data_IF_254440335702
#
_entry.id   IF_254440335702
#
_cell.length_a   1.000
_cell.length_b   1.000
_cell.length_c   1.000
_cell.angle_alpha   90.00
_cell.angle_beta   90.00
_cell.angle_gamma   90.00
#
_symmetry.space_group_name_H-M   'P 1'
#
loop_
_entity.id
_entity.type
_entity.pdbx_description
1 polymer ?
#
# COMPACT_ATOMS: atom_id res chain seq x y z
N UNK A 1 -41.45 -2.74 31.87
CA UNK A 1 -41.27 -1.80 30.81
C UNK A 1 -39.76 -2.27 30.16
N UNK A 2 -40.24 -3.02 29.37
CA UNK A 2 -38.58 -3.51 28.58
C UNK A 2 -38.66 -2.77 27.32
N UNK A 3 -37.19 -1.99 27.71
CA UNK A 3 -37.27 -1.19 26.16
C UNK A 3 -36.21 -2.00 24.82
N UNK A 4 -37.20 -1.98 24.00
CA UNK A 4 -36.22 -2.19 22.88
C UNK A 4 -35.06 -1.30 22.77
N UNK A 5 -33.49 -1.66 22.85
CA UNK A 5 -32.83 -1.07 22.05
C UNK A 5 -32.42 -1.69 20.70
N UNK A 6 -32.86 -0.72 19.61
CA UNK A 6 -33.09 -1.16 18.10
C UNK A 6 -31.31 -0.79 18.10
N UNK A 7 -30.46 -1.94 18.14
CA UNK A 7 -29.02 -1.43 17.70
C UNK A 7 -28.71 -2.27 16.53
N UNK A 8 -29.13 -2.19 15.53
CA UNK A 8 -28.35 -2.57 14.16
C UNK A 8 -28.88 -1.89 13.33
N UNK A 9 -28.12 -0.94 12.86
CA UNK A 9 -28.25 -0.62 11.17
C UNK A 9 -27.51 -1.69 10.42
N UNK A 10 -27.71 -2.18 10.21
CA UNK A 10 -26.97 -3.58 9.80
C UNK A 10 -26.05 -2.68 8.23
N UNK A 11 -25.03 -2.41 8.59
CA UNK A 11 -24.37 -2.07 7.42
C UNK A 11 -24.31 -2.29 6.46
N UNK A 12 -24.83 -1.68 5.28
CA UNK A 12 -25.10 -1.96 3.48
C UNK A 12 -23.75 -2.45 3.22
N UNK A 13 -22.49 -2.67 3.73
CA UNK A 13 -21.41 -3.23 2.84
C UNK A 13 -21.02 -4.53 3.39
N UNK A 14 -21.33 -5.39 1.66
CA UNK A 14 -20.94 -6.74 1.28
C UNK A 14 -19.37 -6.61 1.80
N UNK A 15 -19.24 -7.46 2.68
CA UNK A 15 -17.46 -7.71 2.93
C UNK A 15 -17.07 -9.51 2.59
N UNK A 16 -17.44 -9.90 1.65
CA UNK A 16 -17.45 -11.02 1.11
C UNK A 16 -16.85 -11.13 -0.40
N UNK A 17 -15.69 -11.79 -0.95
CA UNK A 17 -15.72 -11.89 -2.25
C UNK A 17 -15.42 -13.68 -2.30
N UNK A 18 -16.34 -13.69 -3.21
CA UNK A 18 -16.47 -15.63 -3.58
C UNK A 18 -16.93 -16.57 -2.71
N UNK A 19 -16.31 -17.08 -2.31
CA UNK A 19 -16.65 -18.35 -0.47
C UNK A 19 -16.65 -17.64 0.62
N UNK A 20 -17.07 -18.42 1.46
CA UNK A 20 -17.10 -17.87 2.92
C UNK A 20 -16.08 -17.20 3.50
N UNK A 21 -14.37 -17.84 3.35
CA UNK A 21 -13.33 -17.79 3.80
C UNK A 21 -12.75 -16.76 3.40
N UNK A 22 -13.28 -15.69 2.20
CA UNK A 22 -12.78 -14.88 1.82
C UNK A 22 -13.34 -13.27 2.08
N UNK A 23 -13.39 -13.38 3.57
CA UNK A 23 -14.25 -12.67 3.78
C UNK A 23 -13.09 -11.14 4.74
N UNK A 24 -13.36 -9.40 4.46
CA UNK A 24 -12.28 -8.58 4.38
C UNK A 24 -12.60 -7.65 5.60
N UNK A 25 -12.06 -7.85 6.56
CA UNK A 25 -12.22 -6.34 7.51
C UNK A 25 -12.91 -5.29 7.53
N UNK A 26 -13.60 -4.61 8.32
CA UNK A 26 -14.06 -3.62 8.46
C UNK A 26 -12.58 -2.41 8.01
N UNK A 27 -12.41 -1.09 7.73
CA UNK A 27 -13.53 -1.04 6.59
C UNK A 27 -13.89 -0.96 4.91
N UNK A 28 -13.25 -2.33 4.93
CA UNK A 28 -13.22 -2.80 3.65
C UNK A 28 -14.52 -3.22 3.23
N UNK A 29 -14.72 -3.50 2.05
CA UNK A 29 -15.73 -4.31 1.38
C UNK A 29 -15.79 -3.99 0.11
N UNK A 30 -16.84 -4.42 -1.13
CA UNK A 30 -17.39 -4.84 -2.52
C UNK A 30 -18.30 -4.13 -2.65
N UNK A 31 -19.07 -3.00 -1.40
CA UNK A 31 -20.55 -2.56 -1.78
C UNK A 31 -20.37 -1.07 -1.91
N UNK A 32 -21.07 -0.43 -2.52
CA UNK A 32 -21.11 0.90 -2.01
C UNK A 32 -21.23 1.54 -0.31
N UNK A 33 -21.78 0.49 0.46
CA UNK A 33 -22.09 0.58 1.69
C UNK A 33 -20.78 0.82 2.04
N UNK A 34 -19.93 0.12 1.72
CA UNK A 34 -18.06 0.36 2.29
C UNK A 34 -17.37 1.63 2.42
N UNK A 35 -17.01 1.37 3.60
CA UNK A 35 -16.52 3.38 3.67
C UNK A 35 -15.13 2.74 3.00
N UNK A 36 -14.26 1.53 2.28
CA UNK A 36 -13.48 1.57 1.35
C UNK A 36 -13.83 0.45 0.68
N UNK A 37 -14.26 1.16 -0.46
CA UNK A 37 -14.99 -0.13 -1.78
C UNK A 37 -13.25 -0.95 -2.61
N UNK A 38 -13.75 -2.04 -2.28
CA UNK A 38 -12.46 -2.84 -3.51
C UNK A 38 -13.56 -4.09 -4.44
N UNK A 39 -12.31 -4.33 -5.64
CA UNK A 39 -13.60 -4.93 -6.60
C UNK A 39 -13.63 -6.24 -6.18
N UNK A 40 -14.35 -7.47 -6.81
CA UNK A 40 -13.75 -8.57 -6.75
C UNK A 40 -14.67 -9.24 -7.56
N UNK A 41 -13.45 -10.21 -8.26
CA UNK A 41 -13.53 -10.51 -9.42
C UNK A 41 -13.47 -12.24 -9.37
N UNK A 42 -14.23 -13.22 -9.43
CA UNK A 42 -13.16 -14.48 -9.69
C UNK A 42 -12.76 -15.30 -8.46
N UNK A 43 -13.70 -14.79 -7.14
CA UNK A 43 -12.67 -14.79 -6.13
C UNK A 43 -11.53 -14.02 -5.76
N UNK A 44 -11.04 -13.11 -6.49
CA UNK A 44 -9.85 -12.39 -6.36
C UNK A 44 -10.37 -10.96 -5.73
N UNK A 45 -9.36 -9.81 -5.02
CA UNK A 45 -9.89 -8.72 -4.34
C UNK A 45 -8.58 -7.81 -5.33
N UNK A 46 -9.35 -7.04 -6.26
CA UNK A 46 -8.92 -6.13 -7.01
C UNK A 46 -8.93 -4.57 -6.27
N UNK A 47 -8.22 -3.91 -6.72
CA UNK A 47 -8.01 -2.08 -6.85
C UNK A 47 -7.32 -1.46 -8.41
N UNK A 48 -8.70 -1.42 -8.76
CA UNK A 48 -8.36 -1.40 -10.48
C UNK A 48 -7.87 -2.67 -11.13
N UNK A 49 -6.95 -2.78 -12.15
CA UNK A 49 -6.74 -4.20 -12.59
C UNK A 49 -5.88 -4.83 -11.37
N UNK A 50 -5.29 -4.15 -10.62
CA UNK A 50 -4.40 -4.64 -9.85
C UNK A 50 -4.49 -5.65 -8.36
N UNK A 51 -4.07 -6.90 -8.20
CA UNK A 51 -4.49 -7.66 -7.58
C UNK A 51 -4.33 -7.35 -5.90
N UNK A 52 -5.03 -7.47 -5.06
CA UNK A 52 -4.42 -7.27 -3.34
C UNK A 52 -4.02 -8.35 -2.85
N UNK A 53 -2.94 -8.36 -2.43
CA UNK A 53 -2.42 -9.68 -2.12
C UNK A 53 -2.19 -9.40 -0.25
N UNK A 54 -2.87 -8.89 0.13
CA UNK A 54 -3.13 -8.53 1.33
C UNK A 54 -3.43 -7.62 1.78
N UNK A 55 -4.43 -7.25 3.50
CA UNK A 55 -5.00 -6.51 4.11
C UNK A 55 -4.57 -6.57 5.33
N UNK A 56 -3.69 -5.48 6.01
CA UNK A 56 -3.67 -5.52 7.44
C UNK A 56 -4.08 -4.11 8.14
N UNK A 57 -3.64 -3.60 9.38
CA UNK A 57 -4.22 -2.60 10.01
C UNK A 57 -4.00 -1.62 9.54
N UNK A 58 -3.20 -1.19 8.68
CA UNK A 58 -2.37 0.09 8.21
C UNK A 58 -1.94 -0.01 6.86
N UNK A 59 -2.51 -1.19 5.95
CA UNK A 59 -1.67 -0.75 4.54
C UNK A 59 -2.31 -2.10 3.96
N UNK A 60 -2.79 -1.73 2.57
CA UNK A 60 -3.10 -2.45 1.44
C UNK A 60 -1.79 -2.79 0.66
N UNK A 61 -1.84 -4.51 0.48
CA UNK A 61 -0.43 -4.54 -0.39
C UNK A 61 -1.22 -5.19 -1.52
N UNK A 62 -0.92 -4.42 -2.79
CA UNK A 62 -1.19 -4.58 -4.23
C UNK A 62 0.18 -5.60 -5.28
N UNK A 63 -0.51 -5.99 -5.91
CA UNK A 63 0.55 -6.36 -6.81
C UNK A 63 0.35 -5.33 -7.99
N UNK A 64 2.20 -5.36 -8.39
CA UNK A 64 2.61 -4.42 -9.61
C UNK A 64 3.43 -5.12 -10.01
N UNK A 65 3.00 -6.10 -10.98
CA UNK A 65 3.66 -6.76 -11.79
C UNK A 65 4.62 -5.72 -12.68
N UNK A 66 5.39 -6.64 -13.21
CA UNK A 66 6.18 -6.48 -14.15
C UNK A 66 5.64 -6.19 -15.53
N UNK A 67 5.50 -4.83 -15.84
CA UNK A 67 4.99 -4.80 -17.39
C UNK A 67 5.37 -3.61 -18.31
N UNK A 68 5.97 -3.90 -19.90
CA UNK A 68 6.39 -2.75 -20.65
C UNK A 68 5.73 -2.25 -21.16
N UNK A 69 5.83 -0.87 -21.19
CA UNK A 69 4.74 0.04 -21.94
C UNK A 69 3.21 0.29 -20.91
N UNK A 70 2.95 0.11 -19.55
CA UNK A 70 1.96 0.04 -19.04
C UNK A 70 2.01 1.90 -18.64
N UNK A 71 1.06 2.35 -19.02
CA UNK A 71 0.58 3.53 -19.01
C UNK A 71 1.12 3.89 -17.74
N UNK A 72 1.31 5.25 -17.61
CA UNK A 72 1.50 6.08 -16.08
C UNK A 72 -0.04 5.56 -15.29
N UNK A 73 -1.03 6.46 -16.03
CA UNK A 73 -2.49 6.22 -15.69
C UNK A 73 -2.84 5.29 -14.89
N UNK A 74 -2.37 4.00 -15.55
CA UNK A 74 -2.91 3.14 -14.87
C UNK A 74 -2.72 2.97 -13.25
N UNK A 75 -1.98 3.99 -12.87
CA UNK A 75 -1.44 4.00 -10.98
C UNK A 75 -2.68 4.63 -10.53
N UNK A 76 -3.89 5.83 -11.31
CA UNK A 76 -4.84 6.44 -10.51
C UNK A 76 -6.22 5.58 -9.85
N UNK A 77 -6.41 4.56 -10.15
CA UNK A 77 -6.93 3.62 -8.92
C UNK A 77 -6.33 3.38 -8.06
N UNK A 78 -4.90 3.51 -8.31
CA UNK A 78 -4.32 3.08 -6.44
C UNK A 78 -4.29 4.61 -5.42
N UNK A 79 -4.95 5.66 -5.99
CA UNK A 79 -5.06 6.92 -5.26
C UNK A 79 -6.91 6.91 -5.34
N UNK A 80 -6.85 6.42 -4.50
CA UNK A 80 -8.61 6.38 -3.84
C UNK A 80 -9.10 7.73 -3.25
N UNK A 81 -10.64 7.74 -2.40
CA UNK A 81 -11.30 8.57 -1.76
C UNK A 81 -9.88 8.52 -0.09
N UNK A 82 -10.61 7.06 0.29
CA UNK A 82 -9.61 6.64 1.66
C UNK A 82 -8.52 6.53 1.64
N UNK A 83 -7.53 5.93 0.34
CA UNK A 83 -6.47 5.56 0.33
C UNK A 83 -5.08 5.89 -0.85
N UNK A 84 -4.34 5.75 -0.57
CA UNK A 84 -2.77 6.22 -1.34
C UNK A 84 -2.00 5.36 -1.38
N UNK A 85 -1.22 5.56 -2.33
CA UNK A 85 0.15 4.51 -2.75
C UNK A 85 1.44 5.58 -1.27
N UNK A 86 1.83 4.72 -0.55
CA UNK A 86 2.57 5.60 0.35
C UNK A 86 3.81 5.91 0.09
N UNK A 87 4.90 6.68 1.17
CA UNK A 87 6.20 7.17 0.25
C UNK A 87 7.21 6.21 0.46
N UNK A 88 6.70 4.71 1.21
CA UNK A 88 7.75 3.43 1.03
C UNK A 88 7.66 3.12 -0.17
N UNK A 89 7.42 3.45 -1.02
CA UNK A 89 7.23 3.02 -2.40
C UNK A 89 8.20 3.75 -3.38
N UNK A 90 9.44 3.01 -3.94
CA UNK A 90 9.74 3.54 -5.22
C UNK A 90 9.04 2.83 -6.51
N UNK A 91 8.94 3.77 -6.96
CA UNK A 91 8.43 3.40 -8.77
C UNK A 91 9.50 3.25 -9.83
N UNK A 92 9.09 2.20 -10.87
CA UNK A 92 9.96 2.01 -11.77
C UNK A 92 8.91 2.72 -12.95
N UNK A 93 9.76 4.03 -13.05
CA UNK A 93 9.13 4.67 -14.53
C UNK A 93 9.75 4.21 -16.31
N UNK A 94 9.09 4.46 -16.89
CA UNK A 94 9.98 4.41 -18.62
C UNK A 94 9.60 5.77 -19.24
N UNK A 95 10.12 5.83 -20.19
CA UNK A 95 9.68 6.75 -21.68
C UNK A 95 9.91 8.44 -20.87
N UNK A 96 10.77 8.52 -19.76
CA UNK A 96 11.03 10.21 -19.28
C UNK A 96 11.54 11.07 -20.33
N UNK A 97 11.10 12.30 -20.50
CA UNK A 97 11.42 13.07 -21.03
C UNK A 97 12.36 13.96 -20.39
N UNK A 98 12.78 13.68 -19.25
CA UNK A 98 13.46 14.58 -18.17
C UNK A 98 14.17 13.33 -16.99
N UNK A 99 14.88 13.84 -16.19
CA UNK A 99 15.39 12.76 -15.56
C UNK A 99 14.53 12.68 -14.18
N UNK A 100 14.45 11.62 -13.34
CA UNK A 100 13.50 12.34 -12.37
C UNK A 100 14.20 11.88 -10.65
N UNK A 101 15.89 11.99 -10.67
CA UNK A 101 16.53 12.13 -9.63
C UNK A 101 16.98 10.48 -9.38
N UNK A 102 17.59 9.59 -8.80
CA UNK A 102 18.89 10.09 -8.17
C UNK A 102 19.70 8.87 -7.75
N UNK A 103 18.98 7.78 -8.05
CA UNK A 103 19.96 5.90 -8.24
C UNK A 103 19.07 5.33 -8.96
N UNK A 104 21.08 5.12 -9.91
CA UNK A 104 20.75 4.28 -11.22
C UNK A 104 20.71 2.68 -10.37
N UNK A 105 19.81 2.08 -11.02
CA UNK A 105 19.32 0.39 -10.34
C UNK A 105 20.18 -0.41 -11.45
N UNK A 106 21.13 -0.93 -11.06
CA UNK A 106 22.12 -1.99 -11.84
C UNK A 106 21.41 -2.75 -12.52
N UNK A 107 21.70 -3.04 -13.93
CA UNK A 107 20.70 -3.54 -14.81
C UNK A 107 20.63 -5.28 -14.41
N UNK A 108 21.26 -5.91 -14.20
CA UNK A 108 21.19 -7.38 -13.32
C UNK A 108 20.55 -7.71 -12.00
N UNK A 109 20.35 -6.39 -11.11
CA UNK A 109 19.26 -6.33 -10.06
C UNK A 109 17.48 -6.21 -11.02
N UNK A 110 17.44 -5.71 -12.01
CA UNK A 110 16.29 -4.89 -12.60
C UNK A 110 15.84 -6.87 -13.30
N UNK A 111 17.09 -7.48 -13.89
CA UNK A 111 16.27 -8.61 -14.55
C UNK A 111 16.42 -9.91 -13.66
N UNK A 112 17.31 -9.78 -12.08
CA UNK A 112 16.88 -10.81 -11.25
C UNK A 112 15.54 -10.22 -10.24
N UNK A 113 15.27 -9.66 -10.59
CA UNK A 113 13.63 -9.20 -9.63
C UNK A 113 12.69 -9.46 -10.73
N UNK A 114 12.67 -8.34 -11.88
CA UNK A 114 12.00 -8.14 -12.90
C UNK A 114 11.04 -9.24 -13.88
N UNK A 115 12.16 -9.96 -14.24
CA UNK A 115 12.39 -10.78 -15.49
C UNK A 115 12.16 -9.73 -16.84
N UNK A 116 13.25 -9.06 -17.94
CA UNK A 116 12.55 -8.26 -18.53
C UNK A 116 12.04 -8.74 -20.07
N UNK A 117 12.27 -10.16 -20.12
CA UNK A 117 12.45 -10.85 -21.32
C UNK A 117 11.18 -10.08 -21.90
N UNK A 118 12.13 -9.49 -23.17
CA UNK A 118 10.54 -9.02 -24.07
C UNK A 118 10.24 -7.19 -23.67
N UNK A 119 10.87 -6.63 -23.23
CA UNK A 119 11.28 -4.98 -23.34
C UNK A 119 12.08 -4.66 -24.04
N UNK A 120 11.69 -3.79 -24.77
CA UNK A 120 12.70 -3.37 -25.53
C UNK A 120 13.19 -1.77 -24.83
N UNK A 121 14.28 -1.79 -24.22
CA UNK A 121 14.56 -0.92 -23.13
C UNK A 121 15.08 -0.20 -24.50
N UNK A 122 15.09 0.65 -26.04
CA UNK A 122 15.79 1.03 -26.41
C UNK A 122 17.10 1.85 -26.11
N UNK A 123 18.34 1.12 -26.96
CA UNK A 123 19.43 2.01 -26.86
C UNK A 123 19.32 2.86 -27.70
N UNK A 124 19.12 4.07 -27.83
CA UNK A 124 19.25 5.15 -28.45
C UNK A 124 20.35 5.78 -28.27
N UNK A 125 21.65 5.61 -28.74
CA UNK A 125 23.05 5.74 -28.74
C UNK A 125 23.46 6.61 -27.70
N UNK A 126 24.46 5.66 -27.33
CA UNK A 126 24.98 6.18 -25.92
C UNK A 126 25.90 5.78 -26.14
N UNK A 127 27.41 6.29 -26.34
CA UNK A 127 28.66 6.28 -25.89
C UNK A 127 29.21 6.61 -24.62
N UNK A 128 28.28 6.51 -23.92
CA UNK A 128 28.49 6.42 -22.33
C UNK A 128 27.35 5.33 -21.68
N UNK A 129 28.29 4.09 -21.13
CA UNK A 129 27.78 2.96 -20.87
C UNK A 129 26.64 2.29 -19.92
N UNK A 130 25.91 3.39 -19.60
CA UNK A 130 24.53 3.68 -18.90
C UNK A 130 23.38 4.21 -19.33
N UNK A 131 23.35 3.04 -20.18
CA UNK A 131 21.81 3.03 -21.05
C UNK A 131 20.78 2.53 -20.21
N UNK A 132 19.62 2.28 -19.07
CA UNK A 132 18.62 1.90 -19.15
C UNK A 132 17.42 2.59 -18.79
N UNK A 133 16.41 3.06 -19.61
CA UNK A 133 15.12 3.49 -20.05
C UNK A 133 13.75 3.02 -18.61
N UNK A 134 14.63 2.87 -17.56
CA UNK A 134 13.60 2.92 -16.60
C UNK A 134 14.48 3.71 -14.93
N UNK A 135 13.73 4.92 -14.91
CA UNK A 135 13.83 5.34 -13.88
C UNK A 135 12.94 5.17 -12.42
N UNK A 136 13.59 5.67 -11.52
CA UNK A 136 13.88 5.18 -9.93
C UNK A 136 12.50 6.69 -9.60
N UNK A 137 11.50 6.70 -9.17
CA UNK A 137 10.54 7.54 -8.53
C UNK A 137 10.64 7.11 -7.23
N UNK A 138 11.12 8.22 -5.95
CA UNK A 138 10.71 8.60 -4.75
C UNK A 138 10.15 9.20 -4.23
N UNK A 139 9.45 9.27 -3.47
CA UNK A 139 8.08 10.70 -2.97
C UNK A 139 9.71 11.17 -1.79
N UNK A 140 10.67 11.64 -2.20
CA UNK A 140 12.26 11.98 -1.24
C UNK A 140 11.46 13.28 -0.82
N UNK A 141 11.03 13.73 0.00
CA UNK A 141 11.24 15.29 0.70
C UNK A 141 12.41 15.29 1.75
N UNK A 142 12.91 16.39 2.66
CA UNK A 142 14.32 16.27 3.84
C UNK A 142 12.76 15.79 5.28
N UNK A 143 11.63 15.03 4.82
CA UNK A 143 10.69 14.63 5.91
C UNK A 143 9.99 13.48 5.26
N UNK A 144 9.52 12.77 6.00
CA UNK A 144 8.94 11.06 6.36
C UNK A 144 7.65 11.82 5.15
N UNK A 145 7.13 11.18 4.07
CA UNK A 145 6.23 11.00 3.30
C UNK A 145 4.95 10.28 3.73
N UNK A 146 4.04 10.20 4.38
CA UNK A 146 3.41 8.86 4.51
C UNK A 146 2.58 8.42 3.48
N UNK A 147 2.06 9.30 2.19
CA UNK A 147 1.70 9.62 0.72
C UNK A 147 1.99 9.89 -0.49
N UNK A 148 2.26 9.31 -0.89
CA UNK A 148 2.70 10.12 -2.49
C UNK A 148 1.62 10.50 -2.88
N UNK A 149 2.12 11.67 -3.49
CA UNK A 149 0.78 12.46 -4.57
C UNK A 149 0.84 11.82 -5.57
N UNK A 150 0.04 11.51 -6.40
CA UNK A 150 -0.33 10.93 -8.13
C UNK A 150 0.30 12.47 -9.00
N UNK A 151 -0.23 13.38 -8.79
CA UNK A 151 -0.03 14.35 -9.71
C UNK A 151 1.95 14.78 -9.73
N UNK A 152 2.54 14.82 -8.66
CA UNK A 152 3.88 14.73 -8.44
C UNK A 152 4.85 13.46 -8.81
N UNK A 153 3.67 12.14 -9.19
CA UNK A 153 4.69 11.10 -9.77
C UNK A 153 4.46 11.45 -11.60
N UNK A 154 3.16 11.86 -11.88
CA UNK A 154 2.96 12.16 -13.38
C UNK A 154 4.17 13.24 -13.83
N UNK A 155 4.17 14.26 -13.02
CA UNK A 155 4.71 15.60 -13.67
C UNK A 155 6.18 15.71 -13.61
N UNK A 156 7.06 14.86 -12.55
CA UNK A 156 8.65 14.53 -12.55
C UNK A 156 8.85 13.64 -13.90
N UNK A 157 10.09 14.32 -14.39
CA UNK A 157 10.32 13.39 -15.96
C UNK A 157 9.33 13.51 -16.69
N UNK A 158 8.49 13.74 -16.70
CA UNK A 158 6.89 13.95 -17.45
C UNK A 158 7.72 12.51 -17.86
N UNK A 159 7.36 11.09 -17.35
CA UNK A 159 7.23 9.74 -17.62
C UNK A 159 5.89 9.15 -18.32
N UNK A 160 6.02 8.63 -19.25
CA UNK A 160 5.11 7.86 -19.70
C UNK A 160 4.53 6.70 -19.84
N UNK A 161 5.28 6.19 -18.95
CA UNK A 161 5.04 4.67 -18.27
C UNK A 161 5.33 4.25 -17.02
N UNK A 162 4.69 3.32 -16.56
CA UNK A 162 4.72 2.51 -15.46
C UNK A 162 4.95 1.01 -15.42
N UNK A 163 6.47 1.05 -15.32
CA UNK A 163 7.03 -0.24 -15.36
C UNK A 163 6.82 -1.37 -14.14
N UNK A 164 6.98 -0.92 -12.97
CA UNK A 164 6.99 -1.52 -11.86
C UNK A 164 7.23 -1.00 -10.37
N UNK A 165 7.32 -1.58 -9.53
CA UNK A 165 7.88 -1.16 -7.87
C UNK A 165 8.75 -2.00 -7.42
N UNK A 166 9.51 -1.07 -6.27
CA UNK A 166 10.19 -1.81 -5.34
C UNK A 166 9.96 -0.75 -4.11
N UNK A 167 9.46 -2.14 -2.87
CA UNK A 167 8.94 -1.55 -1.53
C UNK A 167 10.38 -1.80 -0.65
N UNK A 168 10.88 -0.35 0.13
CA UNK A 168 11.97 -0.61 1.30
C UNK A 168 10.79 -0.92 2.23
N UNK A 169 11.10 -2.35 3.09
CA UNK A 169 10.41 -2.13 4.14
C UNK A 169 11.50 -1.74 5.51
N UNK A 170 11.83 -0.69 5.80
CA UNK A 170 12.34 0.12 6.95
C UNK A 170 11.90 -0.04 8.38
N UNK A 171 11.95 -1.06 9.08
CA UNK A 171 11.52 -1.01 10.00
C UNK A 171 11.33 0.04 11.02
N UNK A 172 10.89 1.08 11.04
CA UNK A 172 10.50 1.98 11.93
C UNK A 172 9.01 2.53 12.33
N UNK A 173 8.84 2.33 13.31
CA UNK A 173 7.54 3.06 14.45
C UNK A 173 7.74 4.14 14.25
N UNK A 174 8.05 4.85 13.35
CA UNK A 174 8.27 6.74 13.71
C UNK A 174 9.59 7.36 14.52
N UNK A 175 10.86 6.66 14.81
CA UNK A 175 11.52 7.00 15.48
C UNK A 175 13.15 7.44 15.05
N UNK A 176 12.98 8.55 14.77
CA UNK A 176 14.77 9.14 14.11
C UNK A 176 15.79 7.74 14.31
N UNK A 177 15.97 7.26 13.57
CA UNK A 177 17.68 6.51 14.10
C UNK A 177 18.86 7.42 14.13
N UNK A 178 19.37 6.67 15.11
CA UNK A 178 20.85 7.44 15.54
C UNK A 178 21.37 6.48 14.91
N UNK A 179 22.03 6.57 13.39
CA UNK A 179 23.06 5.72 13.29
C UNK A 179 24.19 5.98 13.74
N UNK A 180 24.95 4.74 14.46
CA UNK A 180 26.36 4.92 15.42
C UNK A 180 27.16 4.22 14.03
N UNK A 181 28.74 4.21 14.08
CA UNK A 181 29.94 3.51 13.25
C UNK A 181 29.48 2.00 13.31
N UNK A 182 28.90 1.94 14.60
CA UNK A 182 28.71 0.26 14.89
C UNK A 182 27.01 -0.58 14.68
N UNK A 183 26.55 0.95 14.30
CA UNK A 183 24.71 0.39 13.75
C UNK A 183 24.73 -1.06 12.68
N UNK A 184 24.42 -1.94 12.67
CA UNK A 184 24.14 -2.43 11.74
C UNK A 184 22.46 -2.98 11.48
N UNK A 185 21.82 -2.48 10.34
CA UNK A 185 20.69 -2.84 9.72
C UNK A 185 20.23 -3.73 9.15
N UNK A 186 19.33 -4.80 8.89
CA UNK A 186 18.70 -5.41 7.33
C UNK A 186 17.67 -4.39 6.94
N UNK A 187 17.74 -4.17 5.69
CA UNK A 187 16.67 -3.54 4.74
C UNK A 187 16.01 -4.98 4.07
N UNK A 188 14.58 -4.69 4.23
CA UNK A 188 14.45 -6.21 3.16
C UNK A 188 13.23 -5.43 2.01
N UNK A 189 13.82 -6.02 1.22
CA UNK A 189 13.38 -5.16 -0.33
C UNK A 189 12.20 -6.09 -0.97
N UNK A 190 10.93 -5.65 -0.93
CA UNK A 190 9.70 -6.31 -2.27
C UNK A 190 9.35 -5.65 -3.56
N UNK A 191 10.19 -6.34 -4.24
CA UNK A 191 9.45 -6.29 -5.75
C UNK A 191 8.19 -6.52 -6.54
N UNK A 192 7.44 -5.88 -6.83
CA UNK A 192 6.53 -6.21 -7.62
C UNK A 192 5.30 -5.96 -7.17
N UNK A 193 5.13 -5.46 -6.07
CA UNK A 193 4.38 -5.14 -4.98
C UNK A 193 4.13 -3.08 -4.30
N UNK A 194 3.04 -2.72 -4.63
CA UNK A 194 3.10 -1.46 -4.04
C UNK A 194 2.43 -1.42 -2.98
N UNK A 195 2.23 -0.99 -1.71
CA UNK A 195 1.85 -0.03 -0.58
C UNK A 195 1.00 0.31 -0.56
N UNK A 196 -0.23 0.62 -0.40
CA UNK A 196 -1.40 1.46 -0.09
C UNK A 196 -1.18 1.76 1.45
N UNK A 197 -1.58 2.87 1.99
CA UNK A 197 -1.81 3.16 3.75
C UNK A 197 -3.31 3.60 3.34
N UNK A 198 -4.11 3.84 4.11
CA UNK A 198 -5.67 3.82 3.80
C UNK A 198 -6.21 4.67 5.19
N UNK A 199 -7.28 5.04 5.44
CA UNK A 199 -7.95 6.29 6.50
C UNK A 199 -9.34 6.10 6.15
N UNK A 200 -9.66 6.14 7.65
CA UNK A 200 -11.30 6.82 7.49
C UNK A 200 -11.48 8.43 8.23
N UNK A 201 -12.43 8.92 7.53
CA UNK A 201 -12.40 10.37 7.85
C UNK A 201 -13.34 10.49 9.26
N UNK A 202 -12.66 11.86 9.50
CA UNK A 202 -13.57 12.48 10.71
C UNK A 202 -13.36 11.86 11.86
N UNK A 203 -14.01 11.79 13.39
CA UNK A 203 -13.12 11.77 14.44
C UNK A 203 -13.26 10.36 14.91
N UNK A 204 -12.13 9.91 15.63
CA UNK A 204 -11.99 8.64 16.45
C UNK A 204 -13.25 7.95 16.51
N UNK A 205 -13.21 6.82 15.78
CA UNK A 205 -14.60 5.68 16.61
C UNK A 205 -13.76 4.32 16.70
N UNK A 206 -13.30 4.37 17.76
CA UNK A 206 -12.64 3.21 17.55
C UNK A 206 -13.22 2.17 18.99
N UNK A 207 -13.24 0.90 18.86
CA UNK A 207 -13.29 -0.20 20.13
C UNK A 207 -12.66 0.55 21.55
N UNK A 208 -13.65 0.39 22.43
CA UNK A 208 -12.45 0.71 24.12
C UNK A 208 -11.72 -0.21 24.26
N UNK A 209 -10.86 -1.14 23.50
CA UNK A 209 -9.85 -2.36 23.68
C UNK A 209 -9.06 -1.67 22.46
N UNK A 210 -9.25 -0.73 21.50
CA UNK A 210 -7.99 -0.17 20.60
C UNK A 210 -7.59 1.33 20.83
N UNK A 211 -6.31 1.71 20.01
CA UNK A 211 -5.95 2.83 19.98
C UNK A 211 -6.00 3.62 19.07
N UNK A 212 -6.65 4.72 19.00
CA UNK A 212 -6.71 5.39 17.74
C UNK A 212 -5.58 6.18 17.29
N UNK A 213 -5.39 6.29 16.13
CA UNK A 213 -4.07 6.72 15.49
C UNK A 213 -4.57 7.61 14.20
N UNK A 214 -4.62 9.03 14.66
CA UNK A 214 -4.46 9.84 13.44
C UNK A 214 -3.54 9.44 12.07
N UNK A 215 -4.00 10.18 11.14
CA UNK A 215 -3.20 9.88 9.37
C UNK A 215 -3.36 11.10 9.01
N UNK A 216 -1.78 11.67 9.14
CA UNK A 216 -1.67 13.02 9.00
C UNK A 216 -2.43 13.65 8.59
N UNK A 217 -3.75 14.23 9.28
CA UNK A 217 -4.61 15.36 8.72
C UNK A 217 -5.76 14.56 8.08
N UNK A 218 -5.79 13.73 7.24
CA UNK A 218 -6.58 12.71 6.02
C UNK A 218 -7.43 11.86 6.87
N UNK A 219 -7.36 11.62 8.43
CA UNK A 219 -8.28 10.62 9.32
C UNK A 219 -7.86 9.92 10.12
N UNK A 220 -8.23 8.87 10.56
CA UNK A 220 -8.32 7.94 11.83
C UNK A 220 -7.58 6.40 11.18
N UNK A 221 -7.02 5.96 11.92
CA UNK A 221 -6.99 4.32 12.23
C UNK A 221 -7.06 3.44 13.61
N UNK A 222 -7.72 2.60 13.76
CA UNK A 222 -7.97 1.94 15.09
C UNK A 222 -6.78 0.98 14.84
N UNK A 223 -6.00 1.02 16.14
CA UNK A 223 -5.38 -0.88 16.46
C UNK A 223 -5.75 -1.31 17.39
N UNK A 224 -5.65 -2.54 18.07
CA UNK A 224 -6.28 -2.95 19.00
C UNK A 224 -4.97 -3.03 19.66
N UNK A 225 -5.30 -2.76 21.22
CA UNK A 225 -3.99 -2.96 22.42
C UNK A 225 -3.60 -4.05 22.15
N UNK A 226 -2.38 -4.16 23.00
CA UNK A 226 -1.69 -5.77 23.25
C UNK A 226 -2.57 -6.51 23.76
N UNK A 227 -2.84 -7.64 23.49
CA UNK A 227 -3.49 -8.51 23.89
C UNK A 227 -4.92 -9.27 23.19
N UNK A 228 -5.37 -8.47 22.57
CA UNK A 228 -6.65 -7.80 21.55
C UNK A 228 -6.21 -8.46 20.12
N UNK A 229 -7.06 -8.88 19.23
CA UNK A 229 -7.36 -8.94 18.10
C UNK A 229 -8.47 -8.67 17.30
N UNK A 230 -8.55 -7.92 16.27
CA UNK A 230 -9.89 -7.09 15.76
C UNK A 230 -9.53 -6.45 14.83
N UNK A 231 -10.35 -5.87 14.35
CA UNK A 231 -10.47 -4.57 13.31
C UNK A 231 -10.36 -3.21 14.16
N UNK A 232 -10.52 -3.44 15.18
CA UNK A 232 -10.40 -2.07 15.93
C UNK A 232 -11.42 -1.12 15.63
N UNK A 233 -12.81 -1.47 15.22
CA UNK A 233 -13.57 -0.04 15.07
C UNK A 233 -14.75 -0.67 15.87
N UNK A 234 -15.50 0.60 16.56
CA UNK A 234 -16.70 0.18 16.96
C UNK A 234 -17.71 -0.27 15.95
N UNK A 235 -17.89 0.59 14.93
CA UNK A 235 -18.88 -0.02 13.69
C UNK A 235 -18.61 -1.53 13.07
N UNK A 236 -16.90 -2.25 13.57
CA UNK A 236 -16.95 -3.46 13.09
C UNK A 236 -17.16 -3.98 13.62
N UNK A 237 -15.90 -5.26 13.89
CA UNK A 237 -15.88 -6.39 14.36
C UNK A 237 -15.03 -6.17 15.92
N UNK A 238 -14.84 -4.89 16.64
CA UNK A 238 -13.84 -4.19 17.39
C UNK A 238 -12.59 -4.97 17.21
N UNK A 239 -12.43 -5.21 18.86
CA UNK A 239 -11.58 -6.04 19.63
C UNK A 239 -11.68 -7.14 20.79
N UNK A 240 -11.33 -8.10 20.58
CA UNK A 240 -11.64 -9.59 20.66
C UNK A 240 -10.22 -9.68 21.78
N UNK A 241 -10.27 -9.95 23.20
CA UNK A 241 -9.05 -10.68 24.30
C UNK A 241 -9.12 -12.14 23.57
N UNK A 242 -7.98 -12.49 23.13
CA UNK A 242 -7.02 -13.21 21.93
C UNK A 242 -7.29 -14.49 23.38
N UNK A 243 -7.50 -15.53 23.54
CA UNK A 243 -7.06 -16.83 24.18
C UNK A 243 -5.61 -17.03 23.60
N UNK A 244 -4.75 -16.93 24.50
CA UNK A 244 -2.91 -17.40 24.16
C UNK A 244 -3.10 -18.75 23.86
N UNK A 245 -3.13 -19.26 22.44
CA UNK A 245 -2.80 -20.56 22.68
C UNK A 245 -1.27 -20.43 23.06
N UNK A 246 -1.18 -20.72 24.54
CA UNK A 246 1.09 -21.25 24.44
C UNK A 246 0.64 -22.39 23.92
N UNK A 247 1.61 -22.45 22.58
CA UNK A 247 1.59 -23.55 21.97
C UNK A 247 2.71 -24.10 23.14
N UNK A 248 2.93 -25.50 23.95
CA UNK A 248 3.30 -26.16 24.88
C UNK A 248 4.66 -26.38 24.02
N UNK A 249 5.89 -26.50 24.91
CA UNK A 249 7.24 -27.00 24.78
C UNK A 249 7.23 -28.59 24.00
#
# INVERSE_FOLDING_TARGET
MSHFFPAAEANNCNRSCGEVENKVPYPFGFSDGCKIKLNCSENEIHIGDFLVQSLTSDSILVSLPATCNRSIDALNPLFGTNFAVTGRNGLLLGNCSQPVDDFTIPSNLINSFFNTDGCDFEDRNSSDNYNHNISYYAEAKDCYVEFSNYENIRERGHCSFLFSSIMVNWNQNGSSIIVTENSSMSVEVQAQKVELGWWLPGVCNCDPNAKCTPVNGTGFRCKCQKGYSGDGFAEGEGCKRGKFFISGN
#
